data_IF_782686303031
#
_entry.id   IF_782686303031
#
_cell.length_a   1.000
_cell.length_b   1.000
_cell.length_c   1.000
_cell.angle_alpha   90.00
_cell.angle_beta   90.00
_cell.angle_gamma   90.00
#
_symmetry.space_group_name_H-M   'P 1'
#
loop_
_entity.id
_entity.type
_entity.pdbx_description
1 polymer ?
#
# COMPACT_ATOMS: atom_id res chain seq x y z
N UNK A 1 16.01 22.45 -9.68
CA UNK A 1 16.83 21.62 -7.87
C UNK A 1 16.36 22.17 -6.96
N UNK A 2 16.42 23.63 -6.77
CA UNK A 2 15.79 23.82 -5.76
C UNK A 2 14.34 23.63 -5.74
N UNK A 3 13.35 23.89 -6.39
CA UNK A 3 12.15 23.10 -6.12
C UNK A 3 11.71 22.12 -5.89
N UNK A 4 12.54 21.22 -6.46
CA UNK A 4 12.74 19.51 -6.41
C UNK A 4 12.94 19.29 -4.39
N UNK A 5 13.97 19.83 -4.22
CA UNK A 5 14.21 19.64 -2.87
C UNK A 5 13.43 20.43 -1.59
N UNK A 6 12.78 21.51 -2.31
CA UNK A 6 11.74 22.02 -1.49
C UNK A 6 10.41 21.22 -1.37
N UNK A 7 10.17 20.98 -2.33
CA UNK A 7 9.01 20.20 -2.58
C UNK A 7 9.26 18.43 -2.08
N UNK A 8 10.01 18.15 -1.42
CA UNK A 8 10.40 16.92 -1.13
C UNK A 8 10.72 17.11 0.40
N UNK A 9 11.41 17.93 0.97
CA UNK A 9 10.73 18.36 2.18
C UNK A 9 10.13 19.00 3.09
N UNK A 10 8.70 19.24 2.04
CA UNK A 10 7.06 19.75 2.40
C UNK A 10 6.87 18.33 2.50
N UNK A 11 6.94 17.40 2.00
CA UNK A 11 6.14 15.86 1.95
C UNK A 11 6.45 15.40 3.10
N UNK A 12 8.01 15.43 3.26
CA UNK A 12 8.79 14.61 4.19
C UNK A 12 8.04 15.04 5.66
N UNK A 13 8.17 16.31 5.78
CA UNK A 13 7.56 16.79 7.02
C UNK A 13 6.13 17.34 7.41
N UNK A 14 5.21 16.64 6.61
CA UNK A 14 3.65 16.60 6.69
C UNK A 14 3.65 15.66 8.14
N UNK A 15 4.00 14.05 7.87
CA UNK A 15 4.02 12.91 9.08
C UNK A 15 4.75 13.67 10.30
N UNK A 16 5.59 14.54 9.75
CA UNK A 16 6.10 15.06 11.65
C UNK A 16 5.16 16.15 11.97
N UNK A 17 4.66 17.24 11.37
CA UNK A 17 3.20 17.90 11.75
C UNK A 17 2.31 17.14 11.95
N UNK A 18 1.55 16.17 11.84
CA UNK A 18 1.15 14.88 12.66
C UNK A 18 1.28 14.57 13.62
N UNK A 19 2.30 14.52 13.62
CA UNK A 19 3.08 13.11 14.56
C UNK A 19 3.49 14.68 16.03
N UNK A 20 3.65 15.60 15.94
CA UNK A 20 3.72 16.74 16.49
C UNK A 20 2.18 17.31 17.34
N UNK A 21 1.48 17.26 16.26
CA UNK A 21 -0.21 17.30 16.64
C UNK A 21 -0.49 16.76 17.51
N UNK A 22 -0.05 15.37 17.56
CA UNK A 22 -0.73 14.05 18.61
C UNK A 22 -0.25 14.11 20.05
N UNK A 23 1.06 14.66 19.99
CA UNK A 23 2.01 14.27 20.85
C UNK A 23 1.60 15.67 22.45
N UNK A 24 1.88 15.66 23.37
CA UNK A 24 1.87 16.75 24.54
C UNK A 24 3.13 17.62 24.09
N UNK A 25 2.62 18.82 24.31
CA UNK A 25 3.64 20.06 23.89
C UNK A 25 4.47 19.85 25.05
N UNK A 26 5.88 20.61 24.68
CA UNK A 26 7.11 20.43 25.49
C UNK A 26 7.51 18.86 25.78
N UNK A 27 6.97 17.96 25.47
CA UNK A 27 7.47 16.72 25.64
C UNK A 27 8.56 16.44 24.82
N UNK A 28 9.66 15.52 25.40
CA UNK A 28 10.35 14.83 24.58
C UNK A 28 10.20 13.96 23.21
N UNK A 29 8.98 13.71 23.20
CA UNK A 29 8.45 13.19 21.55
C UNK A 29 7.98 14.82 20.90
N UNK A 30 7.34 15.67 21.48
CA UNK A 30 7.16 16.45 20.62
C UNK A 30 8.28 17.13 20.40
N UNK A 31 9.27 17.31 21.20
CA UNK A 31 10.50 17.94 21.14
C UNK A 31 11.44 16.98 19.22
N UNK A 32 11.68 15.93 19.32
CA UNK A 32 11.88 14.99 18.48
C UNK A 32 10.78 15.11 17.34
N UNK A 33 9.89 15.44 17.50
CA UNK A 33 9.08 15.70 16.18
C UNK A 33 9.35 17.06 15.39
N UNK A 34 9.72 18.05 16.14
CA UNK A 34 10.49 19.33 15.43
C UNK A 34 11.63 19.00 14.96
N UNK A 35 12.48 18.46 15.73
CA UNK A 35 14.24 18.75 15.40
C UNK A 35 14.59 17.53 14.66
N UNK A 36 14.08 16.00 14.42
CA UNK A 36 14.81 15.20 13.66
C UNK A 36 13.71 15.58 12.09
N UNK A 37 13.13 16.31 11.82
CA UNK A 37 12.75 16.92 10.11
C UNK A 37 13.43 17.80 10.05
N UNK A 38 14.44 18.89 11.19
CA UNK A 38 15.23 19.56 10.60
C UNK A 38 16.63 19.00 10.41
N UNK A 39 17.12 18.20 10.57
CA UNK A 39 18.45 17.29 10.58
C UNK A 39 18.42 16.66 9.16
N UNK A 40 17.18 16.07 8.80
CA UNK A 40 16.84 15.79 7.77
C UNK A 40 16.87 16.50 6.95
N UNK A 41 16.14 17.74 6.79
CA UNK A 41 15.92 18.56 5.74
C UNK A 41 17.59 19.35 5.73
N UNK A 42 18.50 19.63 6.41
CA UNK A 42 19.54 20.00 6.15
C UNK A 42 20.79 18.71 5.78
N UNK A 43 20.69 17.60 5.67
CA UNK A 43 21.15 16.48 5.11
C UNK A 43 20.91 16.66 3.35
N UNK A 44 19.56 16.99 3.36
CA UNK A 44 19.06 16.92 2.15
C UNK A 44 19.31 17.95 1.48
N UNK A 45 19.50 19.38 1.61
CA UNK A 45 20.38 20.16 1.25
C UNK A 45 21.24 20.19 0.97
N UNK A 46 22.06 19.44 1.72
CA UNK A 46 23.81 19.79 1.52
C UNK A 46 24.14 18.30 0.61
N UNK A 47 22.91 17.31 0.29
CA UNK A 47 23.46 16.28 -1.03
C UNK A 47 23.05 16.79 -2.59
N UNK A 48 22.33 18.04 -1.98
CA UNK A 48 21.88 18.58 -3.50
C UNK A 48 22.69 19.69 -3.73
N UNK A 49 23.64 20.26 -2.89
CA UNK A 49 24.38 21.09 -3.06
C UNK A 49 23.61 22.44 -3.24
N UNK A 50 23.07 22.51 -2.11
CA UNK A 50 22.14 24.37 -2.27
C UNK A 50 23.35 24.77 -1.38
N UNK A 51 23.86 25.60 -1.82
CA UNK A 51 24.65 27.10 -0.81
C UNK A 51 23.41 27.60 -0.06
N UNK A 52 23.74 28.19 1.15
CA UNK A 52 23.32 29.18 1.79
C UNK A 52 22.71 30.55 1.83
N UNK A 53 22.23 31.00 0.10
CA UNK A 53 22.07 32.01 -0.42
C UNK A 53 20.21 32.56 -0.05
N UNK A 54 19.99 33.72 0.36
CA UNK A 54 18.51 34.37 0.14
C UNK A 54 18.22 33.72 -0.68
N UNK A 55 18.15 33.84 -1.88
CA UNK A 55 17.60 32.84 -3.12
C UNK A 55 16.73 31.55 -2.56
N UNK A 56 17.60 30.67 -1.81
CA UNK A 56 17.38 29.64 -1.96
C UNK A 56 17.02 29.04 -0.35
N UNK A 57 17.33 29.85 0.44
CA UNK A 57 16.81 29.41 2.37
C UNK A 57 15.48 29.93 2.62
N UNK A 58 15.04 31.16 2.02
CA UNK A 58 13.48 31.63 2.06
C UNK A 58 12.25 30.62 1.67
N UNK A 59 12.49 30.23 0.42
CA UNK A 59 11.55 28.80 -0.14
C UNK A 59 11.82 27.43 0.82
N UNK A 60 12.90 27.12 1.18
CA UNK A 60 12.88 25.79 2.00
C UNK A 60 12.84 26.10 3.38
N UNK A 61 12.45 27.03 4.29
CA UNK A 61 11.90 27.26 5.35
C UNK A 61 10.35 27.29 5.32
N UNK A 62 9.80 28.05 4.41
CA UNK A 62 8.31 27.98 3.90
C UNK A 62 8.14 26.30 3.79
N UNK A 63 8.85 25.75 2.89
CA UNK A 63 8.07 24.54 2.53
C UNK A 63 8.41 23.56 3.90
N UNK A 64 9.22 23.96 4.39
CA UNK A 64 9.41 23.00 5.94
C UNK A 64 8.24 23.70 7.00
N UNK A 65 8.08 24.64 7.25
CA UNK A 65 7.03 25.15 7.98
C UNK A 65 5.72 24.92 7.69
N UNK A 66 5.27 25.05 6.06
CA UNK A 66 4.35 24.85 5.53
C UNK A 66 3.40 22.75 6.20
N UNK A 67 4.80 22.43 5.63
CA UNK A 67 4.63 20.85 6.02
C UNK A 67 4.23 20.64 7.05
N UNK A 68 4.63 20.99 8.34
CA UNK A 68 4.24 20.56 10.08
C UNK A 68 3.14 21.79 9.91
N UNK A 69 2.30 22.62 9.82
CA UNK A 69 1.14 23.29 9.77
C UNK A 69 0.18 22.08 8.84
N UNK A 70 0.22 22.03 7.61
CA UNK A 70 -0.42 21.32 7.08
C UNK A 70 -0.64 19.30 8.13
N UNK A 71 0.90 18.79 8.42
CA UNK A 71 0.38 17.47 8.83
C UNK A 71 -0.57 17.88 10.46
N UNK A 72 -0.49 19.22 11.02
CA UNK A 72 -0.84 19.15 11.96
C UNK A 72 -2.04 19.36 11.68
N UNK A 73 -3.23 20.22 10.90
CA UNK A 73 -4.32 20.54 10.11
C UNK A 73 -4.94 19.21 10.00
N UNK A 74 -3.93 18.22 9.15
CA UNK A 74 -4.29 16.62 8.93
C UNK A 74 -4.69 15.86 10.12
N UNK A 75 -4.15 16.24 11.15
CA UNK A 75 -4.42 15.35 12.52
C UNK A 75 -5.88 16.03 13.17
N UNK A 76 -5.82 17.46 13.08
CA UNK A 76 -6.97 17.94 13.37
C UNK A 76 -8.62 17.63 12.81
N UNK A 77 -8.14 17.64 11.12
CA UNK A 77 -9.50 17.10 10.43
C UNK A 77 -9.63 15.63 10.78
N UNK A 78 -8.64 14.76 10.91
CA UNK A 78 -9.02 13.15 11.20
C UNK A 78 -9.49 13.32 12.83
N UNK A 79 -8.89 13.92 13.26
CA UNK A 79 -10.16 13.84 15.22
C UNK A 79 -11.52 14.04 14.71
N UNK A 80 -11.91 15.32 14.02
CA UNK A 80 -13.26 15.77 14.30
C UNK A 80 -14.04 14.92 13.00
N UNK A 81 -12.91 14.23 12.37
CA UNK A 81 -13.97 12.84 11.66
C UNK A 81 -14.52 11.82 12.37
N UNK A 82 -13.26 11.47 13.43
CA UNK A 82 -13.76 10.58 14.29
C UNK A 82 -14.44 10.75 15.17
N UNK A 83 -14.63 12.23 15.85
CA UNK A 83 -15.69 12.37 16.41
C UNK A 83 -17.40 12.51 15.98
N UNK A 84 -17.10 13.13 14.79
CA UNK A 84 -18.31 12.97 13.90
C UNK A 84 -18.34 11.66 13.32
N UNK A 85 -18.17 10.42 13.35
CA UNK A 85 -18.40 9.16 13.07
C UNK A 85 -19.05 8.50 14.59
N UNK A 86 -18.22 9.24 15.44
CA UNK A 86 -19.00 8.66 16.87
C UNK A 86 -20.29 8.93 17.35
N UNK A 87 -20.70 10.18 16.99
CA UNK A 87 -21.94 10.91 17.15
C UNK A 87 -23.08 10.01 15.87
N UNK A 88 -22.49 10.12 14.73
CA UNK A 88 -23.38 8.89 13.63
C UNK A 88 -23.28 8.37 13.93
N UNK A 89 -22.34 7.22 15.08
CA UNK A 89 -22.93 6.05 15.37
C UNK A 89 -23.58 5.46 16.68
N UNK A 90 -23.64 6.65 17.62
CA UNK A 90 -25.14 6.93 18.32
C UNK A 90 -26.13 6.73 17.74
N UNK A 91 -26.49 7.79 16.30
CA UNK A 91 -27.64 7.82 15.90
C UNK A 91 -27.93 6.67 14.87
N UNK A 92 -26.88 6.02 14.55
CA UNK A 92 -27.22 4.87 14.03
C UNK A 92 -27.72 3.63 14.42
N UNK A 93 -27.76 3.78 15.75
CA UNK A 93 -28.33 2.59 16.73
C UNK A 93 -29.27 2.69 16.68
N UNK A 94 -29.98 4.17 16.40
CA UNK A 94 -31.37 4.10 16.70
C UNK A 94 -32.57 4.07 15.42
N UNK A 95 -31.39 4.33 13.83
CA UNK A 95 -32.25 3.50 12.91
C UNK A 95 -31.69 2.45 12.15
N UNK A 96 -32.06 1.16 12.75
CA UNK A 96 -31.92 -0.14 12.40
C UNK A 96 -32.61 -0.15 11.13
N UNK A 97 -31.73 -0.80 9.94
CA UNK A 97 -32.50 -1.99 8.75
C UNK A 97 -32.68 -1.68 7.48
N UNK A 98 -32.33 -0.64 6.86
CA UNK A 98 -32.99 -0.42 5.32
C UNK A 98 -31.58 0.57 4.66
N UNK A 99 -31.40 1.69 4.60
CA UNK A 99 -30.19 2.83 4.38
C UNK A 99 -28.52 1.94 4.42
N UNK A 100 -28.17 0.97 5.05
CA UNK A 100 -26.71 1.15 5.56
C UNK A 100 -26.41 0.21 4.21
N UNK A 101 -26.35 -0.57 3.20
CA UNK A 101 -26.19 -1.17 2.44
C UNK A 101 -25.98 -0.37 1.09
N UNK A 102 -26.35 0.75 1.16
CA UNK A 102 -26.46 1.65 0.07
C UNK A 102 -24.75 2.60 0.35
N UNK A 103 -24.84 3.34 1.55
CA UNK A 103 -23.60 4.10 2.06
C UNK A 103 -22.56 3.83 2.01
N UNK A 104 -22.46 2.31 2.54
CA UNK A 104 -20.80 1.54 2.29
C UNK A 104 -20.80 0.84 1.07
N UNK A 105 -21.73 0.70 -0.25
CA UNK A 105 -21.21 0.46 -1.36
C UNK A 105 -20.61 1.73 -1.71
N UNK A 106 -21.33 3.11 -1.58
CA UNK A 106 -20.43 4.39 -2.02
C UNK A 106 -19.01 4.46 -1.29
N UNK A 107 -19.15 4.29 -0.41
CA UNK A 107 -17.68 4.19 0.55
C UNK A 107 -16.65 3.65 -0.27
N UNK A 108 -17.26 2.18 -0.67
CA UNK A 108 -16.19 1.62 -0.98
C UNK A 108 -15.98 1.68 -2.37
N UNK A 109 -16.73 2.16 -3.45
CA UNK A 109 -16.66 2.24 -4.50
C UNK A 109 -15.72 3.75 -4.77
N UNK A 110 -15.68 4.42 -4.13
CA UNK A 110 -14.76 5.63 -3.70
C UNK A 110 -13.34 5.45 -3.55
N UNK A 111 -13.08 4.57 -2.52
CA UNK A 111 -11.51 4.30 -2.06
C UNK A 111 -11.01 3.48 -3.14
N UNK A 112 -11.52 2.40 -4.11
CA UNK A 112 -10.98 1.81 -5.04
C UNK A 112 -10.97 2.85 -6.11
N UNK A 113 -12.08 3.59 -6.84
CA UNK A 113 -11.68 4.43 -7.80
C UNK A 113 -10.78 5.72 -7.42
N UNK A 114 -10.30 6.28 -5.76
CA UNK A 114 -9.16 6.87 -6.06
C UNK A 114 -7.88 6.16 -6.05
N UNK A 115 -7.42 4.85 -5.59
CA UNK A 115 -6.61 3.85 -5.95
C UNK A 115 -6.16 3.85 -7.24
N UNK A 116 -7.59 3.63 -7.84
CA UNK A 116 -7.26 3.59 -9.32
C UNK A 116 -6.58 4.51 -10.36
N UNK A 117 -7.28 5.55 -9.51
CA UNK A 117 -6.89 7.37 -10.30
C UNK A 117 -5.49 7.48 -10.09
N UNK A 118 -4.94 7.08 -8.73
CA UNK A 118 -3.65 7.80 -8.09
C UNK A 118 -2.66 6.37 -9.14
N UNK A 119 -3.05 5.14 -8.97
CA UNK A 119 -2.13 4.05 -9.81
C UNK A 119 -2.14 4.85 -11.55
N UNK A 120 -3.34 4.98 -11.86
CA UNK A 120 -3.25 5.31 -13.56
C UNK A 120 -2.30 7.00 -13.44
N UNK A 121 -2.10 7.96 -12.95
CA UNK A 121 -1.50 9.08 -12.21
C UNK A 121 0.23 8.92 -12.60
N UNK A 122 0.75 8.05 -11.51
CA UNK A 122 1.52 7.14 -11.27
C UNK A 122 2.46 6.59 -12.86
N UNK A 123 1.62 5.87 -13.18
CA UNK A 123 1.77 5.47 -14.68
C UNK A 123 2.06 6.26 -15.77
N UNK A 124 0.75 7.27 -15.82
CA UNK A 124 1.82 8.15 -17.11
C UNK A 124 2.82 9.32 -16.72
N UNK A 125 3.15 9.35 -15.55
CA UNK A 125 4.74 10.03 -14.93
C UNK A 125 5.61 9.38 -14.90
N UNK A 126 5.58 7.53 -14.73
CA UNK A 126 6.21 6.56 -15.35
C UNK A 126 6.77 6.90 -16.34
N UNK A 127 6.03 6.45 -17.26
CA UNK A 127 6.49 6.93 -18.97
C UNK A 127 7.01 8.13 -19.29
N UNK A 128 6.30 9.18 -18.89
CA UNK A 128 7.02 10.37 -18.80
C UNK A 128 8.50 10.36 -18.50
N UNK A 129 8.69 10.13 -16.88
CA UNK A 129 9.99 9.72 -16.47
C UNK A 129 11.24 9.11 -17.65
N UNK A 130 10.37 7.60 -17.86
CA UNK A 130 11.63 7.09 -18.81
C UNK A 130 11.98 7.61 -20.11
N UNK A 131 10.57 8.25 -20.57
CA UNK A 131 11.44 8.88 -22.11
C UNK A 131 12.05 10.10 -22.34
N UNK A 132 11.74 10.81 -20.78
CA UNK A 132 12.26 12.08 -20.88
C UNK A 132 13.46 12.14 -19.40
N UNK A 133 14.39 11.26 -19.29
CA UNK A 133 15.01 11.58 -17.95
C UNK A 133 15.84 10.10 -18.36
N UNK A 134 17.02 10.59 -18.18
CA UNK A 134 18.39 9.24 -18.12
C UNK A 134 18.76 9.57 -16.93
N UNK A 135 18.14 8.52 -15.57
CA UNK A 135 18.51 8.32 -14.87
C UNK A 135 19.99 8.28 -14.31
N UNK A 136 20.79 9.10 -13.39
CA UNK A 136 21.97 9.28 -12.72
C UNK A 136 21.83 8.11 -12.25
N UNK A 137 23.32 7.40 -11.78
CA UNK A 137 23.35 6.32 -10.39
C UNK A 137 22.84 7.03 -9.41
N UNK A 138 23.56 7.92 -9.21
CA UNK A 138 23.09 8.92 -7.45
C UNK A 138 21.49 8.76 -7.90
N UNK A 139 20.78 9.20 -8.62
CA UNK A 139 19.24 9.48 -8.85
C UNK A 139 18.40 8.13 -8.04
N UNK A 140 19.23 7.01 -8.91
CA UNK A 140 19.05 5.71 -8.69
C UNK A 140 18.78 5.02 -7.21
N UNK A 141 19.67 5.45 -6.63
CA UNK A 141 20.31 4.74 -5.26
C UNK A 141 19.44 5.55 -4.04
N UNK A 142 19.40 7.22 -4.91
CA UNK A 142 18.11 7.59 -3.80
C UNK A 142 16.91 7.78 -3.51
N UNK A 143 16.50 6.82 -4.88
CA UNK A 143 14.77 6.87 -5.17
C UNK A 143 14.87 5.10 -4.11
N UNK A 144 16.10 4.05 -4.61
CA UNK A 144 15.77 2.79 -4.23
C UNK A 144 16.16 3.33 -2.47
N UNK A 145 16.63 3.99 -1.64
CA UNK A 145 16.73 4.23 -0.38
C UNK A 145 15.08 4.74 0.09
N UNK A 146 14.61 5.79 -0.45
CA UNK A 146 13.16 6.39 -0.33
C UNK A 146 12.15 5.31 -0.47
N UNK A 147 12.33 4.64 -1.29
CA UNK A 147 11.27 3.18 -1.65
C UNK A 147 11.65 2.36 -0.24
N UNK A 148 12.48 1.51 -0.09
CA UNK A 148 12.49 1.11 1.40
C UNK A 148 12.55 1.92 2.20
N UNK A 149 12.62 3.20 2.86
CA UNK A 149 12.00 3.64 4.00
C UNK A 149 10.55 3.68 4.02
N UNK A 150 10.27 4.14 3.08
CA UNK A 150 8.46 3.76 2.96
C UNK A 150 8.13 2.50 3.15
N UNK A 151 8.72 1.64 2.32
CA UNK A 151 8.23 0.37 2.49
C UNK A 151 8.02 -0.07 4.12
N UNK A 152 9.52 0.41 4.93
CA UNK A 152 9.67 0.14 6.65
C UNK A 152 8.38 0.87 7.19
N UNK A 153 7.87 2.08 6.96
CA UNK A 153 6.18 2.90 7.25
C UNK A 153 5.55 2.05 6.89
N UNK A 154 5.10 2.55 5.72
CA UNK A 154 3.85 2.04 5.33
C UNK A 154 3.72 0.41 4.98
N UNK A 155 4.42 -0.08 4.94
CA UNK A 155 4.51 -1.56 4.68
C UNK A 155 4.54 -1.92 2.85
N UNK A 156 4.05 -3.04 2.29
CA UNK A 156 3.96 -3.00 0.56
C UNK A 156 3.18 -1.77 0.53
N UNK A 157 2.68 -0.94 1.01
CA UNK A 157 1.60 0.18 0.46
C UNK A 157 1.90 1.03 -1.48
N UNK A 158 3.31 1.19 -1.07
CA UNK A 158 3.50 1.39 -3.25
C UNK A 158 3.28 0.42 -3.94
N UNK A 159 3.19 -0.63 -3.37
CA UNK A 159 2.88 -1.59 -4.54
C UNK A 159 0.99 -1.56 -4.92
N UNK A 160 0.61 -1.16 -3.83
CA UNK A 160 -1.34 -1.29 -3.53
C UNK A 160 -1.42 0.26 -4.47
N UNK A 161 -0.88 1.46 -4.03
CA UNK A 161 -1.44 2.48 -4.59
C UNK A 161 -0.55 3.33 -5.85
N UNK A 162 0.91 3.13 -5.72
CA UNK A 162 1.40 3.93 -6.65
C UNK A 162 2.23 3.00 -7.74
N UNK A 163 2.44 1.51 -7.86
CA UNK A 163 2.81 0.47 -8.37
C UNK A 163 2.32 1.01 -9.86
N UNK A 164 2.66 1.51 -11.22
CA UNK A 164 2.39 1.36 -12.21
C UNK A 164 2.19 0.22 -13.14
N UNK A 165 2.93 -0.46 -12.98
CA UNK A 165 2.25 -2.38 -13.30
C UNK A 165 0.93 -2.76 -12.52
N UNK A 166 0.66 -1.77 -11.47
CA UNK A 166 -0.85 -2.31 -10.77
C UNK A 166 -1.72 -1.83 -11.52
N UNK A 167 -1.47 -0.38 -12.39
CA UNK A 167 -2.96 -0.58 -13.28
C UNK A 167 -3.07 -1.43 -14.47
N UNK A 168 -1.93 -1.64 -14.60
CA UNK A 168 -1.55 -2.57 -16.02
C UNK A 168 -2.23 -3.95 -15.71
N UNK A 169 -1.73 -4.43 -14.81
CA UNK A 169 -2.55 -5.67 -14.70
C UNK A 169 -3.92 -5.82 -14.47
N UNK A 170 -4.67 -5.19 -13.34
CA UNK A 170 -6.14 -4.61 -12.90
C UNK A 170 -6.59 -4.09 -14.59
N UNK A 171 -5.85 -3.79 -15.34
CA UNK A 171 -6.77 -3.39 -16.83
C UNK A 171 -6.82 -4.66 -17.25
N UNK A 172 -6.05 -5.20 -17.80
CA UNK A 172 -5.45 -6.90 -18.47
C UNK A 172 -6.56 -7.47 -17.97
N UNK A 173 -6.69 -7.47 -16.27
CA UNK A 173 -7.86 -8.99 -15.83
C UNK A 173 -9.05 -8.07 -16.42
N UNK A 174 -9.88 -6.81 -15.99
CA UNK A 174 -10.87 -6.41 -16.62
C UNK A 174 -11.37 -6.65 -18.32
N UNK A 175 -10.11 -6.76 -18.86
CA UNK A 175 -10.25 -6.86 -20.42
C UNK A 175 -10.22 -8.29 -20.36
N UNK A 176 -9.63 -9.20 -19.55
CA UNK A 176 -9.78 -11.16 -19.63
C UNK A 176 -11.83 -10.89 -19.36
N UNK A 177 -12.27 -10.47 -18.26
CA UNK A 177 -13.94 -10.61 -18.01
C UNK A 177 -14.63 -9.90 -18.95
N UNK A 178 -14.26 -8.84 -19.79
CA UNK A 178 -14.72 -8.06 -20.55
C UNK A 178 -14.76 -9.32 -21.98
N UNK A 179 -13.89 -9.23 -22.66
CA UNK A 179 -13.42 -10.66 -23.39
C UNK A 179 -14.60 -12.20 -23.12
N UNK A 180 -14.34 -12.35 -22.01
CA UNK A 180 -15.39 -13.48 -21.56
C UNK A 180 -16.81 -13.11 -21.68
N UNK A 181 -17.54 -11.96 -21.61
CA UNK A 181 -18.41 -11.59 -21.67
C UNK A 181 -19.19 -11.70 -22.88
N UNK A 182 -18.13 -11.16 -24.17
CA UNK A 182 -18.52 -10.92 -25.43
C UNK A 182 -18.11 -12.33 -26.06
N UNK A 183 -18.17 -13.37 -25.31
CA UNK A 183 -18.03 -14.87 -26.34
C UNK A 183 -16.93 -15.44 -26.75
N UNK A 184 -15.55 -13.94 -27.42
CA UNK A 184 -14.73 -14.34 -27.70
C UNK A 184 -13.83 -15.63 -27.32
N UNK A 185 -13.70 -15.40 -26.17
CA UNK A 185 -12.98 -16.97 -25.05
C UNK A 185 -14.51 -17.42 -25.02
N UNK A 186 -14.40 -18.43 -24.92
CA UNK A 186 -16.22 -19.08 -23.70
C UNK A 186 -15.25 -19.55 -23.01
N UNK A 187 -16.81 -18.78 -22.22
CA UNK A 187 -16.69 -18.82 -19.81
C UNK A 187 -16.47 -20.04 -20.10
N UNK A 188 -15.39 -20.31 -20.17
CA UNK A 188 -14.65 -22.01 -19.67
C UNK A 188 -15.01 -22.08 -18.41
N UNK A 189 -15.07 -20.75 -17.36
CA UNK A 189 -16.09 -21.07 -15.80
C UNK A 189 -17.34 -21.65 -15.82
N UNK A 190 -18.21 -21.15 -16.87
CA UNK A 190 -19.31 -22.30 -16.88
C UNK A 190 -19.11 -24.02 -16.56
N UNK A 191 -18.56 -24.46 -17.61
CA UNK A 191 -18.29 -26.07 -17.69
C UNK A 191 -17.16 -26.43 -16.23
N UNK A 192 -16.34 -25.70 -16.01
CA UNK A 192 -15.60 -25.90 -14.90
C UNK A 192 -15.79 -25.40 -13.79
N UNK A 193 -17.15 -24.59 -13.36
CA UNK A 193 -17.73 -24.04 -11.97
C UNK A 193 -17.52 -24.79 -11.17
N UNK A 194 -18.05 -26.34 -11.38
CA UNK A 194 -18.42 -27.12 -10.57
C UNK A 194 -17.04 -27.91 -9.87
N UNK A 195 -16.37 -28.35 -10.63
CA UNK A 195 -14.80 -28.66 -10.45
C UNK A 195 -14.05 -27.78 -10.04
N UNK A 196 -14.16 -26.56 -9.96
CA UNK A 196 -13.47 -25.42 -9.60
C UNK A 196 -13.61 -25.45 -8.11
N UNK A 197 -15.28 -25.31 -8.29
CA UNK A 197 -15.73 -25.33 -7.01
C UNK A 197 -15.20 -26.71 -5.72
N UNK A 198 -15.32 -27.61 -6.27
CA UNK A 198 -14.78 -28.89 -5.66
C UNK A 198 -13.38 -28.57 -5.47
N UNK A 199 -12.73 -28.59 -6.05
CA UNK A 199 -10.97 -28.71 -6.04
C UNK A 199 -10.90 -27.22 -5.78
N UNK A 200 -11.19 -26.21 -4.55
CA UNK A 200 -10.68 -25.19 -4.03
C UNK A 200 -9.61 -25.66 -3.24
N UNK A 201 -9.83 -26.10 -2.59
CA UNK A 201 -8.68 -26.76 -1.41
C UNK A 201 -7.50 -26.99 -2.07
N UNK A 202 -7.67 -27.83 -3.48
CA UNK A 202 -6.34 -28.02 -4.13
C UNK A 202 -5.60 -26.83 -4.97
N UNK A 203 -6.87 -25.80 -5.51
CA UNK A 203 -6.37 -24.44 -6.28
C UNK A 203 -5.94 -23.91 -5.47
N UNK A 204 -6.28 -23.38 -4.28
CA UNK A 204 -5.63 -22.57 -3.43
C UNK A 204 -4.16 -23.34 -2.45
N UNK A 205 -3.89 -24.61 -2.86
CA UNK A 205 -2.55 -25.12 -2.00
C UNK A 205 -1.22 -24.83 -3.57
N UNK A 206 -1.90 -25.12 -4.65
CA UNK A 206 -1.12 -24.69 -5.79
C UNK A 206 -1.17 -23.41 -6.01
N UNK A 207 -2.03 -22.44 -5.52
CA UNK A 207 -1.67 -21.02 -5.52
C UNK A 207 -0.92 -20.70 -4.47
N UNK A 208 -0.47 -21.18 -3.25
CA UNK A 208 0.11 -20.98 -2.07
C UNK A 208 1.41 -21.69 -2.74
N UNK A 209 2.12 -22.57 -2.98
CA UNK A 209 3.09 -23.08 -3.39
C UNK A 209 4.20 -22.31 -4.73
N UNK A 210 2.80 -21.97 -5.81
CA UNK A 210 3.08 -20.98 -6.79
C UNK A 210 3.41 -19.87 -6.30
N UNK A 211 3.38 -18.86 -5.16
CA UNK A 211 3.87 -17.64 -4.81
C UNK A 211 4.93 -18.02 -4.39
N UNK A 212 5.61 -18.86 -3.90
CA UNK A 212 7.11 -19.08 -3.77
C UNK A 212 7.81 -19.00 -4.76
N UNK A 213 7.42 -19.23 -6.09
CA UNK A 213 8.23 -19.29 -7.42
C UNK A 213 9.29 -17.92 -7.30
N UNK A 214 8.33 -17.04 -6.94
CA UNK A 214 8.96 -15.74 -7.21
C UNK A 214 10.51 -15.10 -6.19
N UNK A 215 11.04 -15.98 -5.03
CA UNK A 215 11.94 -16.25 -4.71
C UNK A 215 13.07 -16.77 -5.43
N UNK A 216 13.33 -17.56 -6.41
CA UNK A 216 14.35 -18.26 -7.12
C UNK A 216 13.74 -17.47 -8.06
N UNK A 217 13.13 -16.72 -8.64
CA UNK A 217 13.03 -16.18 -9.64
C UNK A 217 13.80 -14.57 -9.17
N UNK A 218 13.96 -14.15 -7.98
CA UNK A 218 14.52 -12.76 -7.11
C UNK A 218 16.03 -13.60 -7.51
N UNK A 219 16.41 -14.12 -7.10
CA UNK A 219 18.16 -14.78 -7.08
C UNK A 219 18.22 -15.00 -8.53
N UNK A 220 17.42 -15.78 -9.56
CA UNK A 220 17.96 -15.58 -10.68
C UNK A 220 18.27 -14.16 -11.46
N UNK A 221 17.55 -13.37 -11.02
CA UNK A 221 17.24 -11.96 -11.43
C UNK A 221 18.85 -11.28 -10.83
N UNK A 222 18.70 -11.41 -9.71
CA UNK A 222 20.26 -10.53 -9.45
C UNK A 222 21.35 -11.39 -9.91
N UNK A 223 21.56 -12.91 -9.96
CA UNK A 223 22.55 -13.66 -10.30
C UNK A 223 22.99 -13.13 -11.69
N UNK A 224 21.49 -12.99 -12.65
CA UNK A 224 21.91 -12.70 -14.10
C UNK A 224 22.47 -11.25 -14.25
N UNK A 225 22.10 -10.37 -13.48
CA UNK A 225 21.91 -9.16 -13.45
C UNK A 225 24.06 -8.94 -13.04
N UNK A 226 24.27 -9.48 -11.92
CA UNK A 226 25.62 -9.90 -11.80
C UNK A 226 26.54 -10.07 -12.74
N UNK A 227 26.34 -11.53 -13.59
CA UNK A 227 27.20 -11.94 -14.64
C UNK A 227 27.29 -11.62 -15.83
N UNK A 228 26.65 -10.61 -15.95
CA UNK A 228 25.65 -10.08 -17.63
C UNK A 228 25.46 -11.23 -18.68
N UNK A 229 25.03 -12.42 -17.84
CA UNK A 229 23.98 -13.77 -18.79
C UNK A 229 23.53 -12.71 -19.81
N UNK A 230 23.58 -12.82 -21.18
CA UNK A 230 22.83 -12.48 -22.01
C UNK A 230 21.78 -13.03 -22.41
N UNK A 231 21.74 -14.24 -22.21
CA UNK A 231 20.58 -15.54 -22.26
C UNK A 231 19.68 -14.42 -20.94
N UNK A 232 19.81 -14.30 -19.82
CA UNK A 232 18.56 -14.07 -19.18
C UNK A 232 18.78 -12.89 -18.88
N UNK A 233 18.68 -11.90 -20.01
CA UNK A 233 18.37 -10.25 -20.48
C UNK A 233 16.76 -10.77 -21.06
N UNK A 234 17.47 -11.83 -22.17
CA UNK A 234 16.02 -12.06 -23.07
C UNK A 234 14.81 -12.81 -22.62
N UNK A 235 15.62 -13.68 -21.41
CA UNK A 235 13.91 -14.56 -20.90
C UNK A 235 13.32 -13.11 -19.88
N UNK A 236 13.16 -12.37 -19.28
CA UNK A 236 12.87 -12.00 -18.57
C UNK A 236 11.49 -11.39 -19.19
N UNK A 237 11.39 -11.09 -20.65
CA UNK A 237 10.29 -10.05 -20.98
C UNK A 237 9.50 -10.92 -21.85
N UNK A 238 10.07 -12.12 -22.46
CA UNK A 238 9.52 -13.21 -22.35
C UNK A 238 8.09 -13.90 -21.04
N UNK A 239 8.71 -14.22 -20.02
CA UNK A 239 8.02 -14.31 -18.80
C UNK A 239 7.06 -13.11 -18.20
N UNK A 240 7.47 -11.95 -18.59
CA UNK A 240 6.75 -10.86 -18.25
C UNK A 240 5.47 -10.96 -18.59
N UNK A 241 5.81 -11.76 -20.23
CA UNK A 241 4.57 -11.65 -21.44
C UNK A 241 3.68 -12.41 -21.07
N UNK A 242 3.98 -13.70 -20.80
CA UNK A 242 3.20 -15.25 -20.39
C UNK A 242 2.45 -14.42 -19.57
N UNK A 243 3.15 -14.06 -17.56
CA UNK A 243 2.53 -13.45 -16.83
C UNK A 243 1.26 -12.23 -16.80
N UNK A 244 1.35 -11.62 -18.08
CA UNK A 244 0.53 -10.72 -18.52
C UNK A 244 -0.21 -11.47 -19.24
N UNK A 245 -0.18 -12.37 -19.96
CA UNK A 245 -1.38 -13.16 -20.63
C UNK A 245 -2.37 -14.07 -19.40
N UNK A 246 -1.38 -14.72 -18.55
CA UNK A 246 -2.20 -15.24 -17.38
C UNK A 246 -3.04 -13.96 -16.61
N UNK A 247 -2.13 -12.66 -16.67
CA UNK A 247 -3.33 -12.14 -15.81
C UNK A 247 -4.49 -11.84 -16.36
N UNK A 248 -5.22 -12.13 -17.89
CA UNK A 248 -6.41 -12.17 -17.93
C UNK A 248 -7.12 -13.15 -17.35
N UNK A 249 -6.88 -14.46 -16.27
CA UNK A 249 -7.42 -15.37 -15.76
C UNK A 249 -7.37 -14.90 -14.21
N UNK A 250 -6.08 -14.36 -13.93
CA UNK A 250 -5.66 -14.51 -12.84
C UNK A 250 -5.36 -13.14 -12.42
N UNK A 251 -6.04 -12.54 -11.79
CA UNK A 251 -5.58 -11.28 -11.02
C UNK A 251 -4.44 -10.75 -10.29
N UNK A 252 -3.78 -10.42 -11.27
CA UNK A 252 -2.17 -10.00 -10.95
C UNK A 252 -1.18 -10.91 -10.39
N UNK A 253 -1.33 -11.22 -12.04
CA UNK A 253 -0.33 -13.17 -11.57
C UNK A 253 1.30 -12.64 -11.71
N UNK A 254 1.66 -11.59 -11.98
CA UNK A 254 2.67 -11.27 -11.81
C UNK A 254 3.62 -11.14 -10.94
N UNK A 255 2.75 -10.43 -10.25
CA UNK A 255 2.49 -9.88 -8.46
C UNK A 255 2.64 -11.44 -7.69
N UNK A 256 1.89 -11.89 -7.55
CA UNK A 256 1.73 -12.90 -7.07
C UNK A 256 3.28 -14.39 -7.08
N UNK A 257 3.49 -14.03 -8.39
CA UNK A 257 4.37 -15.29 -8.62
C UNK A 257 5.85 -15.27 -9.07
N UNK A 258 6.19 -14.41 -10.16
CA UNK A 258 7.47 -13.56 -10.54
C UNK A 258 7.88 -12.25 -9.97
N UNK A 259 7.04 -11.69 -9.10
CA UNK A 259 7.74 -9.96 -9.33
C UNK A 259 8.97 -10.18 -8.27
N UNK A 260 9.74 -9.57 -8.60
CA UNK A 260 11.14 -9.54 -7.53
C UNK A 260 11.36 -8.66 -6.60
N UNK A 261 10.56 -7.61 -6.97
CA UNK A 261 10.32 -6.10 -6.28
C UNK A 261 9.71 -6.26 -5.56
N UNK A 262 8.11 -7.33 -5.52
CA UNK A 262 7.19 -7.81 -4.37
C UNK A 262 7.98 -9.19 -3.95
N UNK A 263 8.58 -9.65 -3.95
CA UNK A 263 9.29 -10.76 -2.58
C UNK A 263 10.13 -10.14 -2.34
N UNK A 264 11.55 -9.45 -2.53
CA UNK A 264 11.94 -8.12 -1.57
C UNK A 264 11.30 -7.85 -0.57
N UNK A 265 10.34 -6.70 -1.02
CA UNK A 265 9.43 -5.64 -0.13
C UNK A 265 8.52 -6.25 1.12
N UNK A 266 8.39 -7.84 0.39
CA UNK A 266 7.04 -8.57 0.87
C UNK A 266 8.03 -8.93 2.10
N UNK A 267 9.29 -9.29 2.12
CA UNK A 267 9.86 -10.13 3.20
C UNK A 267 10.15 -8.12 4.11
N UNK A 268 10.22 -7.42 3.59
CA UNK A 268 11.01 -5.90 4.33
C UNK A 268 9.75 -5.49 5.05
N UNK A 269 8.48 -5.19 4.42
CA UNK A 269 7.30 -4.99 5.09
C UNK A 269 7.28 -5.90 6.35
N UNK A 270 7.54 -7.07 6.70
CA UNK A 270 7.24 -7.86 7.70
C UNK A 270 7.76 -7.04 8.82
N UNK A 271 8.85 -5.84 9.04
CA UNK A 271 9.38 -5.33 10.31
C UNK A 271 8.04 -3.96 10.40
N UNK A 272 7.60 -3.79 9.06
CA UNK A 272 7.10 -2.44 9.44
C UNK A 272 6.01 -2.53 10.39
N UNK A 273 5.73 -1.19 11.12
CA UNK A 273 4.63 -1.21 12.42
C UNK A 273 3.20 -1.23 11.82
N UNK A 274 3.09 -0.95 10.73
CA UNK A 274 2.22 -0.77 10.03
C UNK A 274 1.20 -2.60 9.42
N UNK A 275 -0.04 -2.50 10.19
CA UNK A 275 -0.62 -4.02 10.12
C UNK A 275 -2.40 -3.92 9.81
N UNK A 276 -3.08 -4.34 9.02
CA UNK A 276 -4.05 -4.77 8.96
C UNK A 276 -4.87 -5.84 10.19
N UNK A 277 -5.49 -5.46 11.17
CA UNK A 277 -5.95 -5.91 11.93
C UNK A 277 -7.49 -6.25 12.35
N UNK A 278 -7.51 -7.79 12.39
CA UNK A 278 -9.18 -7.74 12.58
C UNK A 278 -9.46 -7.78 14.38
N UNK A 279 -10.87 -7.05 14.86
CA UNK A 279 -11.39 -7.34 15.70
C UNK A 279 -12.02 -8.85 15.81
N UNK A 280 -11.80 -10.05 16.32
CA UNK A 280 -12.89 -11.03 16.45
C UNK A 280 -13.84 -10.81 16.56
N UNK A 281 -14.36 -9.73 18.23
CA UNK A 281 -15.48 -9.73 18.67
C UNK A 281 -16.24 -8.90 18.07
N UNK A 282 -16.43 -7.83 16.62
CA UNK A 282 -16.66 -7.24 16.13
C UNK A 282 -17.17 -8.01 14.70
N UNK A 283 -16.61 -9.21 14.35
CA UNK A 283 -16.40 -9.81 13.25
C UNK A 283 -17.44 -10.50 12.75
N UNK A 284 -18.46 -10.65 11.96
CA UNK A 284 -19.35 -11.53 11.87
C UNK A 284 -19.14 -12.61 10.48
N UNK A 285 -17.92 -12.79 10.55
CA UNK A 285 -17.43 -14.50 10.11
C UNK A 285 -17.62 -14.47 8.47
N UNK A 286 -18.36 -13.16 8.09
CA UNK A 286 -18.91 -13.16 6.39
C UNK A 286 -18.16 -13.40 4.95
N UNK A 287 -16.77 -13.70 5.34
CA UNK A 287 -15.88 -13.86 4.55
C UNK A 287 -15.78 -13.11 3.31
N UNK A 288 -16.13 -12.16 3.32
CA UNK A 288 -16.45 -10.97 2.58
C UNK A 288 -14.63 -10.25 1.99
N UNK A 289 -14.06 -9.69 3.00
CA UNK A 289 -12.35 -9.94 3.32
C UNK A 289 -11.31 -10.38 2.02
N UNK A 290 -11.69 -11.64 2.19
CA UNK A 290 -11.04 -12.61 1.59
C UNK A 290 -11.16 -12.26 -0.10
N UNK A 291 -12.36 -12.67 -0.23
CA UNK A 291 -12.72 -12.72 -1.71
C UNK A 291 -13.09 -11.15 -2.89
N UNK A 292 -12.77 -9.82 -1.15
CA UNK A 292 -12.26 -9.29 -2.49
C UNK A 292 -10.94 -8.62 -2.59
N UNK A 293 -10.42 -9.54 -2.04
CA UNK A 293 -8.25 -9.49 -2.21
C UNK A 293 -7.42 -9.46 -3.45
N UNK A 294 -7.24 -8.63 -3.92
CA UNK A 294 -7.02 -8.84 -5.30
C UNK A 294 -5.43 -9.61 -5.14
N UNK A 295 -4.97 -10.41 -3.98
CA UNK A 295 -4.11 -10.77 -4.09
C UNK A 295 -4.26 -12.46 -3.38
N UNK A 296 -5.71 -12.64 -3.63
CA UNK A 296 -6.26 -14.06 -3.03
C UNK A 296 -5.39 -14.56 -2.07
N UNK A 297 -5.46 -13.44 -0.89
CA UNK A 297 -5.49 -13.69 0.60
C UNK A 297 -6.39 -14.27 1.70
N UNK A 298 -6.30 -14.98 2.25
CA UNK A 298 -7.18 -15.52 3.16
C UNK A 298 -7.59 -14.56 4.91
N UNK A 299 -7.89 -14.03 4.43
CA UNK A 299 -7.70 -12.24 5.56
C UNK A 299 -8.60 -12.65 6.60
N UNK A 300 -9.94 -13.50 6.25
CA UNK A 300 -11.05 -13.92 7.22
C UNK A 300 -10.11 -14.57 8.66
N UNK A 301 -9.68 -15.35 8.13
CA UNK A 301 -8.84 -16.30 9.59
C UNK A 301 -7.29 -15.89 10.03
N UNK A 302 -6.92 -14.42 9.44
CA UNK A 302 -5.48 -13.57 10.29
C UNK A 302 -6.37 -12.46 10.73
N UNK A 303 -5.67 -12.59 12.20
CA UNK A 303 -5.98 -12.06 13.15
C UNK A 303 -5.33 -10.41 12.94
N UNK A 304 -4.13 -10.94 12.47
CA UNK A 304 -3.12 -9.88 11.67
C UNK A 304 -2.84 -10.35 10.62
N UNK A 305 -3.03 -9.23 9.14
CA UNK A 305 -2.39 -9.68 7.95
C UNK A 305 -1.08 -9.43 8.10
N UNK A 306 -0.38 -10.82 8.18
CA UNK A 306 1.56 -10.69 7.92
C UNK A 306 1.77 -11.57 6.65
N UNK A 307 0.97 -12.05 6.01
CA UNK A 307 1.14 -12.09 4.77
C UNK A 307 2.41 -11.74 3.72
N UNK A 308 3.21 -12.08 3.46
CA UNK A 308 4.32 -10.89 2.46
C UNK A 308 3.72 -10.54 1.33
N UNK A 309 2.85 -11.06 0.75
CA UNK A 309 1.81 -11.09 -0.14
C UNK A 309 1.06 -10.11 -0.31
N UNK A 310 0.55 -9.15 0.69
CA UNK A 310 -0.52 -8.37 0.74
C UNK A 310 0.62 -6.96 0.38
N UNK A 311 -0.90 -6.19 -0.59
CA UNK A 311 0.35 -5.32 -1.25
C UNK A 311 -0.78 -3.61 -0.25
N UNK A 312 -1.22 -3.84 0.95
CA UNK A 312 -1.62 -2.94 1.63
C UNK A 312 -2.86 -2.16 0.84
N UNK A 313 -3.21 -2.52 0.27
CA UNK A 313 -4.46 -1.54 -1.02
C UNK A 313 -5.44 -1.05 -0.59
N UNK A 314 -5.84 -2.01 1.19
CA UNK A 314 -7.35 -1.76 2.19
C UNK A 314 -8.19 -1.99 1.30
N UNK A 315 -8.41 -2.95 0.08
CA UNK A 315 -9.94 -3.26 -0.15
C UNK A 315 -10.43 -3.96 0.86
N UNK A 316 -9.64 -4.50 1.60
CA UNK A 316 -10.60 -6.19 2.73
C UNK A 316 -10.92 -4.90 3.60
N UNK A 317 -10.34 -3.82 4.18
CA UNK A 317 -10.97 -2.63 5.03
C UNK A 317 -12.56 -2.11 4.64
N UNK A 318 -12.18 -1.79 3.20
CA UNK A 318 -13.48 -1.17 2.79
C UNK A 318 -14.88 -1.83 2.40
N UNK A 319 -14.35 -2.88 1.68
CA UNK A 319 -15.24 -3.99 1.89
C UNK A 319 -15.96 -4.47 3.07
N UNK A 320 -15.53 -4.50 3.93
CA UNK A 320 -15.82 -4.60 5.66
C UNK A 320 -17.25 -4.06 5.80
N UNK A 321 -18.32 -5.10 5.51
CA UNK A 321 -19.66 -4.45 6.22
C UNK A 321 -20.32 -3.92 8.09
N UNK A 322 -18.69 -4.58 8.40
CA UNK A 322 -18.80 -3.98 10.23
C UNK A 322 -17.90 -2.93 10.26
N UNK A 323 -17.88 -1.81 10.62
CA UNK A 323 -17.34 -0.35 11.17
C UNK A 323 -16.00 -0.58 12.37
N UNK A 324 -15.00 -0.67 11.90
CA UNK A 324 -13.94 -0.87 12.99
C UNK A 324 -13.70 -2.64 13.22
N UNK A 325 -14.19 -3.65 12.40
CA UNK A 325 -13.92 -4.73 12.33
C UNK A 325 -12.80 -5.67 12.18
N UNK A 326 -12.06 -4.48 10.57
CA UNK A 326 -11.12 -4.81 10.28
C UNK A 326 -10.42 -3.02 10.07
N UNK A 327 -9.24 -2.69 10.03
CA UNK A 327 -8.25 -1.73 10.31
C UNK A 327 -7.34 -1.94 10.20
N UNK A 328 -6.61 -0.72 9.89
CA UNK A 328 -5.29 -0.52 9.26
C UNK A 328 -4.55 -0.13 11.03
N UNK A 329 -3.78 -0.69 11.61
CA UNK A 329 -3.26 -0.05 12.89
C UNK A 329 -2.20 -0.46 12.82
N UNK A 330 -1.08 1.00 12.94
CA UNK A 330 0.13 1.18 13.44
C UNK A 330 0.39 0.28 14.84
N UNK A 331 1.03 -0.93 14.88
CA UNK A 331 1.68 -1.50 15.95
C UNK A 331 2.79 -0.95 16.15
N UNK A 332 2.60 -0.04 17.24
CA UNK A 332 3.69 0.55 18.11
C UNK A 332 4.83 -0.86 19.14
N UNK A 333 5.62 -1.00 19.17
CA UNK A 333 5.98 -1.40 20.44
C UNK A 333 5.25 -1.36 21.56
N UNK A 334 4.36 -2.09 22.17
CA UNK A 334 3.58 -1.38 23.07
C UNK A 334 4.92 -1.99 24.87
N UNK A 335 5.25 -0.22 25.21
CA UNK A 335 5.56 -0.61 26.63
C UNK A 335 4.37 -0.55 27.43
N UNK A 336 3.83 -1.85 27.47
CA UNK A 336 2.92 -1.88 28.50
C UNK A 336 3.18 -1.74 29.91
N UNK A 337 2.44 -0.38 30.35
CA UNK A 337 2.49 -0.34 32.11
C UNK A 337 1.70 -1.33 32.33
N UNK A 338 2.22 -1.88 32.99
CA UNK A 338 1.70 -3.30 33.71
C UNK A 338 0.39 -2.94 34.65
N UNK A 339 -0.33 -1.72 34.59
CA UNK A 339 -1.78 -1.81 35.26
C UNK A 339 -2.96 -1.76 34.06
N UNK A 340 -3.64 -2.56 34.84
CA UNK A 340 -5.14 -2.53 34.46
C UNK A 340 -5.85 -3.86 33.90
N UNK A 341 -5.28 -4.73 34.45
CA UNK A 341 -5.75 -6.01 34.27
C UNK A 341 -6.50 -6.42 35.77
N UNK A 342 -7.13 -5.81 35.74
CA UNK A 342 -8.75 -6.35 36.68
C UNK A 342 -9.73 -5.53 36.83
N UNK A 343 -10.93 -6.14 36.73
CA UNK A 343 -12.26 -6.06 36.50
C UNK A 343 -12.64 -6.33 34.80
N UNK A 344 -13.63 -7.34 34.75
CA UNK A 344 -14.76 -8.14 35.50
C UNK A 344 -14.97 -9.13 35.27
N UNK A 345 -15.33 -10.21 35.92
CA UNK A 345 -15.74 -11.46 36.00
C UNK A 345 -17.44 -11.32 34.75
#
# INVERSE_FOLDING_TARGET
MLVTVTAVVLVINIPFGFWRARVKKLSLPWLLSIHFPIIIAFMLRAIADLGWGLSTFPPFMAAFLLGQFFGGKLYLTSQNYKKMNSVKTICFILLKNISIKKEQIKCVAKTKWHRKNIQALFFVLFIWFILNFIPSVKFLFTVLILFILITLTLRTGLCGWMCPFGTLFERFNTLGGKIESIGIIQPRYKKYKKWIKDNRGLLNKIDKYARYFKYPFLLWTIFSSVYSFRAGHLAVPYVFLVLLTLTLFINRAWCRYACPVGALIGVLGKLSPTIITRDEQKCIKCNRCSRVCSMNIDVAKQKHVKATDCITCLECVDACPIHGALELRVALPRITNRKNRNTSF
#
